data_IF_027288177402
#
_entry.id   IF_027288177402
#
_cell.length_a   1.000
_cell.length_b   1.000
_cell.length_c   1.000
_cell.angle_alpha   90.00
_cell.angle_beta   90.00
_cell.angle_gamma   90.00
#
_symmetry.space_group_name_H-M   'P 1'
#
loop_
_entity.id
_entity.type
_entity.pdbx_description
1 polymer ?
#
# COMPACT_ATOMS: atom_id res chain seq x y z
N UNK A 1 15.43 -3.49 -0.68
CA UNK A 1 16.63 -3.88 -0.14
C UNK A 1 15.54 -5.16 0.33
N UNK A 2 16.18 -6.49 0.32
CA UNK A 2 15.27 -7.90 0.58
C UNK A 2 15.42 -7.75 2.09
N UNK A 3 16.51 -7.48 2.92
CA UNK A 3 16.60 -7.02 4.53
C UNK A 3 15.89 -5.59 4.54
N UNK A 4 15.07 -4.98 4.57
CA UNK A 4 14.71 -3.62 5.02
C UNK A 4 13.83 -3.70 5.99
N UNK A 5 14.03 -3.20 6.51
CA UNK A 5 12.45 -2.64 7.77
C UNK A 5 12.88 -1.56 8.16
N UNK A 6 11.26 -0.94 8.00
CA UNK A 6 10.79 0.45 7.96
C UNK A 6 10.79 0.45 9.68
N UNK A 7 10.35 2.23 10.32
CA UNK A 7 10.41 2.26 11.81
C UNK A 7 8.87 2.06 12.32
N UNK A 8 7.72 1.41 11.40
CA UNK A 8 6.98 0.72 11.41
C UNK A 8 6.65 -0.51 11.71
N UNK A 9 7.82 -1.14 11.30
CA UNK A 9 8.14 -2.66 11.48
C UNK A 9 7.55 -3.24 9.80
N UNK A 10 7.36 -2.49 8.62
CA UNK A 10 7.31 -2.73 7.34
C UNK A 10 8.86 -3.62 6.81
N UNK A 11 8.68 -4.82 6.20
CA UNK A 11 9.68 -5.84 6.01
C UNK A 11 9.72 -5.67 4.38
N UNK A 12 10.90 -5.97 3.91
CA UNK A 12 11.41 -6.41 2.53
C UNK A 12 11.23 -5.70 1.49
N UNK A 13 11.47 -6.09 0.34
CA UNK A 13 11.45 -5.65 -0.45
C UNK A 13 9.84 -4.46 -0.81
N UNK A 14 8.61 -5.23 -0.56
CA UNK A 14 7.78 -4.63 -0.71
C UNK A 14 6.90 -3.59 0.49
N UNK A 15 7.90 -3.93 1.71
CA UNK A 15 7.57 -3.34 2.96
C UNK A 15 6.47 -3.69 3.55
N UNK A 16 6.25 -5.19 4.21
CA UNK A 16 4.70 -5.57 4.36
C UNK A 16 5.13 -5.80 6.39
N UNK A 17 3.79 -4.87 6.55
CA UNK A 17 4.17 -5.53 8.04
C UNK A 17 3.13 -6.51 8.38
N UNK A 18 3.61 -7.10 9.66
CA UNK A 18 3.27 -8.16 10.35
C UNK A 18 2.16 -8.68 10.06
N UNK A 19 0.77 -7.93 10.69
CA UNK A 19 -0.41 -8.26 10.37
C UNK A 19 -1.10 -8.14 9.16
N UNK A 20 -0.58 -7.67 7.88
CA UNK A 20 -0.81 -7.94 6.53
C UNK A 20 -0.01 -9.58 6.38
N UNK A 21 1.11 -9.74 6.80
CA UNK A 21 1.64 -10.69 6.39
C UNK A 21 1.01 -12.05 7.43
N UNK A 22 0.42 -12.00 8.25
CA UNK A 22 -0.19 -12.80 9.11
C UNK A 22 -1.71 -13.33 8.31
N UNK A 23 -2.66 -11.55 7.79
CA UNK A 23 -3.65 -12.39 7.35
C UNK A 23 -3.49 -12.75 5.98
N UNK A 24 -2.70 -12.12 5.03
CA UNK A 24 -2.16 -12.99 4.12
C UNK A 24 -2.27 -14.90 3.83
N UNK A 25 -1.11 -14.97 5.01
CA UNK A 25 -0.70 -16.12 5.03
C UNK A 25 -1.88 -17.20 5.53
N UNK A 26 -2.85 -16.69 6.44
CA UNK A 26 -4.50 -17.10 6.73
C UNK A 26 -4.89 -17.49 5.47
N UNK A 27 -5.15 -16.45 4.46
CA UNK A 27 -5.88 -16.04 3.57
C UNK A 27 -5.34 -17.37 2.79
N UNK A 28 -3.91 -17.17 2.36
CA UNK A 28 -3.55 -18.03 1.19
C UNK A 28 -3.14 -19.48 1.83
N UNK A 29 -3.56 -20.07 3.08
CA UNK A 29 -3.26 -20.96 3.68
C UNK A 29 -1.50 -21.34 3.00
N UNK A 30 -1.17 -19.98 3.97
CA UNK A 30 0.50 -20.84 3.82
C UNK A 30 1.40 -21.03 5.39
N UNK A 31 1.69 -22.68 5.24
CA UNK A 31 2.43 -22.42 6.55
C UNK A 31 3.76 -22.24 6.96
N UNK A 32 4.59 -21.91 6.13
CA UNK A 32 5.48 -21.00 6.32
C UNK A 32 5.81 -19.93 5.67
N UNK A 33 6.07 -18.15 6.18
CA UNK A 33 6.23 -17.32 5.55
C UNK A 33 7.99 -16.78 6.08
N UNK A 34 8.90 -16.86 5.37
CA UNK A 34 9.47 -16.23 5.50
C UNK A 34 9.52 -14.02 5.14
N UNK A 35 9.10 -13.32 5.84
CA UNK A 35 8.77 -12.05 4.87
C UNK A 35 9.78 -11.83 4.29
N UNK A 36 10.86 -11.98 4.50
CA UNK A 36 12.24 -11.39 4.08
C UNK A 36 12.84 -12.43 2.70
N UNK A 37 12.34 -13.35 2.76
CA UNK A 37 12.75 -14.15 1.50
C UNK A 37 11.45 -13.72 -0.07
N UNK A 38 12.37 -13.02 -1.00
CA UNK A 38 11.94 -12.49 -1.78
C UNK A 38 10.38 -12.85 -2.63
N UNK A 39 10.42 -13.78 -2.84
CA UNK A 39 9.36 -14.53 -3.35
C UNK A 39 8.21 -14.41 -2.07
N UNK A 40 8.48 -15.21 -1.30
CA UNK A 40 6.81 -14.65 -0.57
C UNK A 40 6.76 -13.31 0.29
N UNK A 41 7.86 -12.06 0.19
CA UNK A 41 7.32 -10.80 0.33
C UNK A 41 6.68 -10.53 -1.16
N UNK A 42 6.90 -10.49 -2.33
CA UNK A 42 6.25 -10.22 -3.47
C UNK A 42 5.39 -10.60 -3.56
N UNK A 43 5.04 -12.26 -3.17
CA UNK A 43 3.45 -12.60 -3.57
C UNK A 43 2.87 -12.01 -2.68
N UNK A 44 2.77 -11.74 -1.32
CA UNK A 44 1.95 -11.26 -0.04
C UNK A 44 1.78 -9.77 -0.73
N UNK A 45 2.97 -9.15 -1.24
CA UNK A 45 2.91 -7.50 -1.56
C UNK A 45 1.65 -7.27 -2.51
N UNK A 46 1.97 -8.06 -3.63
CA UNK A 46 1.14 -8.62 -4.80
C UNK A 46 -0.59 -8.59 -4.26
N UNK A 47 -0.83 -9.69 -3.21
CA UNK A 47 -1.74 -10.53 -2.84
C UNK A 47 -2.90 -9.01 -2.26
N UNK A 48 -1.94 -8.34 -1.69
CA UNK A 48 -2.76 -6.68 -0.53
C UNK A 48 -2.57 -5.62 -1.43
N UNK A 49 -2.24 -5.58 -2.84
CA UNK A 49 -2.32 -4.51 -3.47
C UNK A 49 -3.70 -4.90 -4.68
N UNK A 50 -3.63 -6.19 -4.75
CA UNK A 50 -4.84 -6.83 -5.58
C UNK A 50 -6.39 -6.35 -4.97
N UNK A 51 -6.36 -6.90 -3.08
CA UNK A 51 -7.27 -6.74 -2.43
C UNK A 51 -7.50 -5.18 -2.10
N UNK A 52 -6.57 -4.36 -2.50
CA UNK A 52 -6.66 -2.86 -2.29
C UNK A 52 -7.60 -2.67 -3.24
N UNK A 53 -6.98 -2.73 -4.45
CA UNK A 53 -7.51 -2.38 -5.93
C UNK A 53 -9.03 -2.63 -5.77
N UNK A 54 -9.14 -4.29 -5.44
CA UNK A 54 -10.39 -4.54 -5.22
C UNK A 54 -11.69 -3.55 -4.53
N UNK A 55 -11.02 -3.15 -3.58
CA UNK A 55 -11.72 -2.32 -2.46
C UNK A 55 -11.85 -1.01 -2.71
N UNK A 56 -11.17 -0.27 -3.46
CA UNK A 56 -11.12 1.23 -3.59
C UNK A 56 -11.23 1.47 -4.66
N UNK A 57 -10.84 0.53 -6.27
CA UNK A 57 -10.77 1.00 -7.60
C UNK A 57 -10.26 1.76 -7.77
N UNK A 58 -9.35 2.65 -6.95
CA UNK A 58 -8.73 3.61 -7.84
C UNK A 58 -7.06 3.53 -7.57
N UNK A 59 -6.12 4.30 -7.91
CA UNK A 59 -4.76 3.56 -8.14
C UNK A 59 -4.60 4.47 -7.05
N UNK A 60 -4.64 6.27 -6.94
CA UNK A 60 -4.47 7.09 -5.67
C UNK A 60 -4.88 6.20 -4.53
N UNK A 61 -5.93 6.12 -4.34
CA UNK A 61 -6.05 5.36 -3.10
C UNK A 61 -6.03 4.22 -2.75
N UNK A 62 -4.98 3.60 -3.73
CA UNK A 62 -4.60 2.28 -3.46
C UNK A 62 -3.35 2.11 -2.68
N UNK A 63 -2.55 3.13 -3.52
CA UNK A 63 -1.28 3.61 -2.92
C UNK A 63 -1.27 4.36 -1.78
N UNK A 64 -2.49 4.91 -1.26
CA UNK A 64 -2.23 5.35 -0.58
C UNK A 64 -2.96 4.58 1.30
N UNK A 65 -3.52 3.87 0.62
CA UNK A 65 -3.81 2.61 1.57
C UNK A 65 -2.99 2.23 1.56
N UNK A 66 -1.71 1.68 1.00
CA UNK A 66 -0.59 0.46 1.29
C UNK A 66 0.08 0.91 2.02
N UNK A 67 0.54 2.37 2.24
CA UNK A 67 1.61 3.24 2.31
C UNK A 67 0.89 3.48 4.14
N UNK A 68 -0.45 3.90 3.96
CA UNK A 68 -1.04 4.82 5.44
C UNK A 68 -1.88 3.78 6.15
N UNK A 69 -2.46 2.59 5.62
CA UNK A 69 -3.63 1.62 5.78
C UNK A 69 -5.08 1.79 5.33
N UNK A 70 -5.73 0.77 5.09
CA UNK A 70 -7.03 0.88 4.34
C UNK A 70 -7.53 1.34 5.22
N UNK A 71 -7.86 1.24 6.53
CA UNK A 71 -8.90 1.51 7.65
C UNK A 71 -8.79 3.43 7.70
N UNK A 72 -7.46 3.76 7.64
CA UNK A 72 -7.23 5.25 7.20
C UNK A 72 -7.91 5.51 6.16
N UNK A 73 -7.68 5.28 4.80
CA UNK A 73 -7.94 6.15 3.93
C UNK A 73 -10.21 5.96 3.74
N UNK A 74 -10.29 4.59 4.54
CA UNK A 74 -11.88 5.00 4.62
C UNK A 74 -11.85 6.07 5.73
N UNK A 75 -11.51 6.08 6.97
CA UNK A 75 -12.04 7.50 7.40
C UNK A 75 -11.50 8.52 7.06
N UNK A 76 -10.53 8.89 6.12
CA UNK A 76 -10.19 10.23 5.67
C UNK A 76 -11.45 10.58 4.60
N UNK A 77 -11.62 9.39 3.58
CA UNK A 77 -13.10 9.74 2.55
C UNK A 77 -14.62 9.91 3.45
N UNK A 78 -14.70 9.08 4.66
CA UNK A 78 -15.80 9.52 5.45
C UNK A 78 -15.77 11.20 5.78
N UNK A 79 -14.44 11.99 6.02
CA UNK A 79 -14.59 13.07 6.38
C UNK A 79 -14.25 14.11 5.35
N UNK A 80 -15.33 15.23 5.47
CA UNK A 80 -15.57 15.86 4.94
C UNK A 80 -14.04 16.90 4.71
N UNK A 81 -13.53 17.40 5.31
CA UNK A 81 -12.48 17.84 5.48
C UNK A 81 -11.37 17.61 4.70
N UNK A 82 -11.11 15.82 4.59
CA UNK A 82 -10.61 15.44 3.39
C UNK A 82 -10.99 15.18 1.84
N UNK A 83 -12.53 15.11 2.08
CA UNK A 83 -12.99 14.78 0.61
C UNK A 83 -14.55 15.01 0.96
N UNK A 84 -14.64 15.93 -0.66
CA UNK A 84 -15.77 16.55 -0.47
C UNK A 84 -16.78 15.54 -1.13
N UNK A 85 -16.55 14.14 -1.77
CA UNK A 85 -17.41 13.83 -2.39
C UNK A 85 -17.42 12.03 -1.84
N UNK A 86 -16.55 11.54 -0.98
CA UNK A 86 -16.58 10.32 -0.45
C UNK A 86 -15.84 9.41 -1.13
N UNK A 87 -15.16 9.84 -2.50
CA UNK A 87 -14.73 8.95 -3.46
C UNK A 87 -12.99 9.18 -3.54
N UNK A 88 -13.13 10.37 -3.65
CA UNK A 88 -11.39 11.15 -3.40
C UNK A 88 -11.15 12.09 -2.76
N UNK A 89 -9.40 11.70 -2.56
CA UNK A 89 -9.38 12.23 -1.43
C UNK A 89 -8.40 13.84 -1.95
N UNK A 90 -8.65 14.60 -0.99
CA UNK A 90 -8.61 16.26 -1.40
C UNK A 90 -7.10 16.04 -0.79
N UNK A 91 -6.92 15.28 0.36
CA UNK A 91 -5.63 15.90 1.31
C UNK A 91 -6.05 14.74 2.09
N UNK A 92 -4.24 14.07 2.10
CA UNK A 92 -4.15 13.29 3.21
C UNK A 92 -3.44 13.44 4.01
N UNK A 93 -3.93 13.36 5.56
CA UNK A 93 -2.86 13.69 6.40
C UNK A 93 -2.50 13.25 6.64
N UNK A 94 -1.77 12.77 6.53
CA UNK A 94 -0.06 11.94 7.15
C UNK A 94 0.82 12.20 6.27
N UNK A 95 1.32 13.35 6.34
CA UNK A 95 2.72 13.70 5.66
C UNK A 95 3.65 12.35 4.45
N UNK A 96 3.60 11.27 5.69
CA UNK A 96 4.44 10.38 4.79
C UNK A 96 3.84 9.75 3.99
N UNK A 97 2.37 9.54 4.07
CA UNK A 97 1.85 9.01 2.80
C UNK A 97 1.57 9.79 1.77
N UNK A 98 1.27 11.03 2.05
CA UNK A 98 0.84 12.09 1.29
C UNK A 98 2.19 12.19 0.14
N UNK A 99 3.34 12.05 0.73
CA UNK A 99 4.52 12.18 0.07
C UNK A 99 4.80 10.95 -0.70
N UNK A 100 4.44 9.71 -0.09
CA UNK A 100 4.41 8.84 -0.76
C UNK A 100 3.90 8.09 -1.91
N UNK A 101 2.24 8.85 -1.87
CA UNK A 101 1.74 9.25 -3.05
C UNK A 101 2.01 9.79 -3.96
N UNK A 102 2.91 10.93 -4.04
CA UNK A 102 3.15 11.88 -5.07
C UNK A 102 4.68 11.24 -5.43
N UNK A 103 5.20 10.80 -4.93
CA UNK A 103 6.35 10.19 -5.45
C UNK A 103 6.38 8.83 -6.34
N UNK A 104 5.41 7.90 -5.72
CA UNK A 104 4.90 6.68 -6.79
C UNK A 104 4.49 7.15 -7.72
N UNK A 105 3.16 8.36 -7.68
CA UNK A 105 3.24 8.78 -8.99
C UNK A 105 4.14 9.41 -10.11
N UNK A 106 4.83 10.17 -9.74
CA UNK A 106 5.89 11.00 -10.23
C UNK A 106 6.95 9.96 -10.87
N UNK A 107 7.21 8.93 -9.97
CA UNK A 107 7.72 7.56 -10.59
C UNK A 107 7.26 7.23 -12.03
N UNK A 108 6.07 6.44 -11.68
CA UNK A 108 5.07 6.41 -12.52
C UNK A 108 5.20 6.93 -13.98
N UNK A 109 4.48 8.16 -13.66
CA UNK A 109 4.88 9.21 -14.97
C UNK A 109 6.56 9.35 -15.49
N UNK A 110 6.98 9.35 -14.74
CA UNK A 110 8.51 9.16 -15.83
C UNK A 110 8.71 7.75 -16.66
N UNK A 111 8.37 6.76 -15.59
CA UNK A 111 8.80 5.21 -16.28
C UNK A 111 7.92 5.87 -17.55
N UNK A 112 6.16 6.08 -17.83
CA UNK A 112 5.51 5.97 -18.93
C UNK A 112 6.62 7.33 -20.05
N UNK A 113 7.39 7.94 -19.76
CA UNK A 113 8.01 8.63 -20.67
C UNK A 113 9.06 7.99 -21.17
N UNK A 114 9.93 6.96 -20.44
CA UNK A 114 11.00 6.46 -20.72
C UNK A 114 10.33 5.23 -21.86
N UNK A 115 9.07 4.44 -21.83
CA UNK A 115 9.30 3.10 -21.86
C UNK A 115 7.73 3.36 -22.65
N UNK A 116 6.67 4.34 -22.70
CA UNK A 116 6.21 4.63 -24.19
C UNK A 116 6.39 5.47 -25.62
#
# INVERSE_FOLDING_TARGET
KEDAVSRKGAKGLMQIGDGTRDWAAEELKLEKVDIFKPQDNIRIGCWYLNRLYREFGDLDLVIAAYNGGSGNVKKWLADEEFSSDGENLETIPFKETASYVEKVKYNYEMYKKIYN
#
